data_IF_999104981658
#
_entry.id   IF_999104981658
#
_cell.length_a   1.000
_cell.length_b   1.000
_cell.length_c   1.000
_cell.angle_alpha   90.00
_cell.angle_beta   90.00
_cell.angle_gamma   90.00
#
_symmetry.space_group_name_H-M   'P 1'
#
loop_
_entity.id
_entity.type
_entity.pdbx_description
1 polymer ?
#
# COMPACT_ATOMS: atom_id res chain seq x y z
N UNK A 1 21.65 -17.02 -122.00
CA UNK A 1 22.66 -17.15 -120.80
C UNK A 1 23.77 -15.91 -120.67
N UNK A 2 23.57 -14.92 -120.09
CA UNK A 2 24.89 -13.46 -120.08
C UNK A 2 26.25 -14.40 -119.55
N UNK A 3 27.22 -14.49 -120.62
CA UNK A 3 28.32 -15.00 -119.94
C UNK A 3 29.22 -14.09 -118.96
N UNK A 4 28.95 -13.45 -117.80
CA UNK A 4 29.76 -13.15 -116.54
C UNK A 4 31.47 -13.44 -116.63
N UNK A 5 32.20 -11.69 -117.25
CA UNK A 5 33.61 -12.00 -117.27
C UNK A 5 34.16 -11.08 -116.19
N UNK A 6 35.44 -11.44 -115.96
CA UNK A 6 36.24 -10.65 -114.51
C UNK A 6 36.71 -9.44 -115.30
N UNK A 7 36.19 -8.54 -114.55
CA UNK A 7 37.44 -6.82 -115.58
C UNK A 7 37.62 -6.45 -114.00
N UNK A 8 39.33 -6.28 -114.47
CA UNK A 8 40.09 -5.36 -113.15
C UNK A 8 41.10 -4.40 -113.85
N UNK A 9 40.65 -3.18 -112.92
CA UNK A 9 41.27 -1.86 -113.67
C UNK A 9 42.23 -1.59 -112.38
N UNK A 10 43.42 -1.25 -112.68
CA UNK A 10 44.49 -0.23 -111.94
C UNK A 10 43.69 1.01 -111.17
N UNK A 11 42.91 1.14 -110.31
CA UNK A 11 42.72 2.98 -109.55
C UNK A 11 43.48 2.92 -108.45
N UNK A 12 43.57 4.39 -108.35
CA UNK A 12 44.35 4.97 -107.46
C UNK A 12 43.75 4.68 -106.09
N UNK A 13 44.70 4.40 -104.90
CA UNK A 13 43.54 3.91 -103.45
C UNK A 13 42.59 5.13 -103.32
N UNK A 14 42.70 6.35 -102.99
CA UNK A 14 41.58 7.26 -103.08
C UNK A 14 40.80 7.08 -103.78
N UNK A 15 40.52 6.83 -105.34
CA UNK A 15 39.16 6.37 -105.74
C UNK A 15 38.83 4.96 -105.38
N UNK A 16 39.85 4.27 -105.15
CA UNK A 16 39.53 2.87 -104.65
C UNK A 16 38.19 3.56 -103.21
N UNK A 17 38.86 3.66 -101.76
CA UNK A 17 37.67 3.97 -100.91
C UNK A 17 36.80 5.07 -101.30
N UNK A 18 36.52 5.79 -101.71
CA UNK A 18 35.55 6.35 -102.30
C UNK A 18 34.22 5.64 -102.77
N UNK A 19 35.25 4.69 -103.81
CA UNK A 19 34.39 3.79 -104.17
C UNK A 19 33.40 2.63 -103.44
N UNK A 20 34.40 2.19 -102.47
CA UNK A 20 33.55 1.47 -101.50
C UNK A 20 32.85 2.07 -100.51
N UNK A 21 33.26 3.42 -100.33
CA UNK A 21 32.28 3.97 -99.11
C UNK A 21 30.64 4.22 -99.84
N UNK A 22 30.91 4.44 -100.99
CA UNK A 22 29.45 4.60 -101.58
C UNK A 22 28.70 3.74 -102.30
N UNK A 23 29.61 2.68 -102.11
CA UNK A 23 28.67 0.93 -102.73
C UNK A 23 28.20 0.77 -101.14
N UNK A 24 28.78 0.82 -100.04
CA UNK A 24 28.41 0.74 -98.53
C UNK A 24 26.83 1.83 -98.43
N UNK A 25 27.26 3.07 -98.39
CA UNK A 25 26.52 3.40 -98.33
C UNK A 25 24.92 3.57 -99.08
N UNK A 26 25.02 2.88 -100.40
CA UNK A 26 24.00 2.70 -101.18
C UNK A 26 23.56 1.17 -101.08
N UNK A 27 23.90 0.16 -100.34
CA UNK A 27 23.25 -0.78 -99.62
C UNK A 27 23.43 -1.47 -101.42
N UNK A 28 24.16 -1.02 -102.57
CA UNK A 28 24.28 -2.14 -103.63
C UNK A 28 25.67 -3.07 -103.52
N UNK A 29 25.59 -4.00 -104.17
CA UNK A 29 26.61 -5.12 -104.89
C UNK A 29 27.65 -3.90 -105.13
N UNK A 30 28.97 -4.33 -105.65
CA UNK A 30 30.12 -3.37 -106.61
C UNK A 30 29.53 -3.33 -107.75
N UNK A 31 28.70 -4.65 -107.87
CA UNK A 31 27.96 -5.03 -109.53
C UNK A 31 27.21 -4.24 -109.92
N UNK A 32 26.18 -4.33 -109.04
CA UNK A 32 24.80 -3.82 -109.05
C UNK A 32 25.36 -1.78 -109.63
N UNK A 33 26.00 -1.47 -108.33
CA UNK A 33 26.72 -0.13 -108.57
C UNK A 33 27.21 0.71 -109.92
N UNK A 34 27.74 -0.33 -110.20
CA UNK A 34 29.10 -0.23 -112.04
C UNK A 34 28.01 -0.09 -112.70
N UNK A 35 27.34 -1.05 -112.90
CA UNK A 35 26.16 -1.01 -113.36
C UNK A 35 25.16 0.29 -114.00
N UNK A 36 24.16 0.52 -112.75
CA UNK A 36 23.98 1.94 -112.36
C UNK A 36 24.55 2.69 -112.78
N UNK A 37 26.35 2.91 -112.91
CA UNK A 37 26.84 4.23 -112.87
C UNK A 37 27.50 4.11 -114.65
N UNK A 38 27.04 2.69 -115.13
CA UNK A 38 27.23 2.74 -116.81
C UNK A 38 26.03 3.41 -117.24
N UNK A 39 24.38 3.09 -116.80
CA UNK A 39 23.73 3.27 -117.49
C UNK A 39 23.46 5.00 -117.07
N UNK A 40 24.03 5.54 -115.85
CA UNK A 40 23.49 7.05 -116.01
C UNK A 40 24.67 7.64 -116.76
N UNK A 41 25.87 7.19 -116.89
CA UNK A 41 26.69 7.76 -118.17
C UNK A 41 26.42 7.81 -119.81
N UNK A 42 25.30 6.37 -120.27
CA UNK A 42 25.06 5.64 -121.29
C UNK A 42 23.42 7.47 -121.53
N UNK A 43 22.75 7.32 -119.92
CA UNK A 43 22.11 8.16 -120.45
C UNK A 43 22.16 9.65 -120.98
N UNK A 44 23.44 10.11 -120.47
CA UNK A 44 24.11 11.00 -120.60
C UNK A 44 24.72 11.23 -121.97
N UNK A 45 24.97 10.49 -122.12
CA UNK A 45 25.90 10.01 -124.17
C UNK A 45 24.94 9.73 -124.56
N UNK A 46 23.55 9.45 -124.53
CA UNK A 46 22.14 9.15 -125.77
C UNK A 46 21.40 10.93 -125.88
N UNK A 47 21.95 11.52 -124.61
CA UNK A 47 21.66 12.90 -124.63
C UNK A 47 22.54 13.70 -125.27
N UNK A 48 24.17 13.96 -125.49
CA UNK A 48 24.78 14.31 -126.26
C UNK A 48 24.42 13.96 -127.94
N UNK A 49 23.75 12.67 -128.44
CA UNK A 49 23.79 12.26 -129.46
C UNK A 49 21.81 12.10 -130.34
N UNK A 50 21.18 12.43 -129.13
CA UNK A 50 19.82 12.92 -130.12
C UNK A 50 19.09 13.86 -129.54
N UNK A 51 19.87 15.12 -130.02
CA UNK A 51 19.15 16.35 -129.22
C UNK A 51 17.90 16.53 -129.07
N UNK A 52 17.10 15.80 -129.71
CA UNK A 52 15.41 16.16 -129.82
C UNK A 52 14.66 15.62 -128.21
N UNK A 53 15.37 15.08 -127.93
CA UNK A 53 14.74 14.49 -126.42
C UNK A 53 15.85 14.68 -125.34
N UNK A 54 16.51 15.74 -125.83
CA UNK A 54 17.27 16.34 -124.46
C UNK A 54 16.56 17.09 -123.72
N UNK A 55 15.66 17.83 -123.83
CA UNK A 55 14.36 18.56 -123.01
C UNK A 55 13.96 17.54 -122.05
N UNK A 56 13.52 16.08 -122.65
CA UNK A 56 12.47 15.49 -121.80
C UNK A 56 13.42 14.68 -120.69
N UNK A 57 14.72 14.64 -120.80
CA UNK A 57 15.31 13.78 -120.06
C UNK A 57 15.70 14.74 -118.76
N UNK A 58 16.29 16.13 -119.21
CA UNK A 58 16.51 16.82 -118.16
C UNK A 58 15.13 16.92 -117.52
N UNK A 59 13.33 17.14 -117.81
CA UNK A 59 12.31 17.18 -116.81
C UNK A 59 12.67 15.87 -116.15
N UNK A 60 12.85 14.68 -116.57
CA UNK A 60 13.18 13.37 -115.87
C UNK A 60 14.03 13.57 -114.67
N UNK A 61 15.16 14.06 -115.05
CA UNK A 61 16.16 13.94 -113.98
C UNK A 61 15.92 15.14 -112.96
N UNK A 62 14.75 16.34 -113.25
CA UNK A 62 14.60 17.95 -112.15
C UNK A 62 13.49 16.36 -111.24
N UNK A 63 12.20 15.83 -111.70
CA UNK A 63 11.71 15.24 -111.06
C UNK A 63 11.61 14.34 -109.94
N UNK A 64 13.00 13.17 -110.51
CA UNK A 64 13.38 12.54 -110.06
C UNK A 64 14.21 13.40 -108.54
N UNK A 65 15.17 14.19 -108.65
CA UNK A 65 15.44 14.92 -107.85
C UNK A 65 14.65 15.55 -107.01
N UNK A 66 13.16 16.35 -107.46
CA UNK A 66 12.65 16.64 -106.68
C UNK A 66 11.83 15.49 -105.63
N UNK A 67 11.75 14.15 -106.25
CA UNK A 67 11.33 13.09 -105.48
C UNK A 67 12.18 12.91 -104.55
N UNK A 68 13.56 13.00 -105.20
CA UNK A 68 14.71 12.22 -103.79
C UNK A 68 14.43 13.34 -102.64
N UNK A 69 14.50 14.62 -102.69
CA UNK A 69 14.33 15.85 -102.12
C UNK A 69 13.07 15.61 -100.75
N UNK A 70 11.91 15.22 -101.39
CA UNK A 70 11.01 15.26 -100.72
C UNK A 70 11.31 13.79 -99.69
N UNK A 71 11.47 12.70 -100.52
CA UNK A 71 12.10 11.58 -99.55
C UNK A 71 12.96 11.72 -98.53
N UNK A 72 13.79 12.63 -98.67
CA UNK A 72 14.81 13.31 -97.62
C UNK A 72 14.04 13.55 -96.75
N UNK A 73 13.39 15.00 -97.49
CA UNK A 73 12.28 15.48 -96.30
C UNK A 73 11.39 14.88 -95.40
N UNK A 74 10.55 14.08 -95.67
CA UNK A 74 10.12 13.17 -95.06
C UNK A 74 10.86 12.17 -93.47
N UNK A 75 12.09 11.52 -94.64
CA UNK A 75 12.85 10.77 -93.51
C UNK A 75 13.33 11.93 -92.76
N UNK A 76 14.01 12.68 -92.76
CA UNK A 76 14.32 13.76 -91.53
C UNK A 76 12.96 14.57 -91.00
N UNK A 77 11.78 14.33 -91.43
CA UNK A 77 10.52 14.77 -90.39
C UNK A 77 10.28 13.53 -89.63
N UNK A 78 10.30 12.03 -89.80
CA UNK A 78 10.23 10.90 -89.37
C UNK A 78 11.17 10.64 -87.82
N UNK A 79 12.23 10.80 -88.24
CA UNK A 79 13.59 11.15 -87.30
C UNK A 79 13.53 12.17 -86.42
N UNK A 80 13.16 13.67 -86.75
CA UNK A 80 12.67 14.38 -85.84
C UNK A 80 11.15 14.25 -84.77
N UNK A 81 10.65 13.77 -85.70
CA UNK A 81 8.85 12.93 -84.50
C UNK A 81 9.70 11.87 -83.63
N UNK A 82 10.67 10.88 -83.95
CA UNK A 82 10.62 9.73 -83.36
C UNK A 82 12.05 10.28 -82.18
N UNK A 83 12.92 11.34 -82.37
CA UNK A 83 13.72 12.04 -81.06
C UNK A 83 12.87 12.55 -79.93
N UNK A 84 11.87 13.33 -81.13
CA UNK A 84 11.07 14.16 -79.80
C UNK A 84 10.12 13.18 -79.41
N UNK A 85 9.26 11.79 -79.58
CA UNK A 85 8.88 10.75 -78.75
C UNK A 85 9.80 10.65 -77.24
N UNK A 86 10.99 10.18 -77.72
CA UNK A 86 12.26 9.56 -77.35
C UNK A 86 12.25 10.12 -76.25
N UNK A 87 12.62 11.45 -76.33
CA UNK A 87 12.92 13.26 -75.34
C UNK A 87 11.76 12.63 -74.33
N UNK A 88 10.22 12.76 -75.13
CA UNK A 88 9.26 12.77 -74.15
C UNK A 88 8.98 11.52 -73.16
N UNK A 89 9.48 10.32 -73.83
CA UNK A 89 8.88 8.84 -73.36
C UNK A 89 10.48 8.98 -71.80
N UNK A 90 11.82 9.48 -72.08
CA UNK A 90 12.68 9.47 -71.62
C UNK A 90 12.48 10.35 -70.12
N UNK A 91 11.41 11.74 -70.45
CA UNK A 91 11.16 12.75 -68.90
C UNK A 91 10.04 11.63 -68.38
N UNK A 92 9.19 10.99 -69.19
CA UNK A 92 8.15 10.52 -68.00
C UNK A 92 8.81 9.18 -67.74
N UNK A 93 9.48 8.70 -68.00
CA UNK A 93 10.41 7.70 -67.20
C UNK A 93 11.16 7.94 -65.79
N UNK A 94 11.99 9.45 -66.11
CA UNK A 94 12.37 9.67 -65.12
C UNK A 94 11.52 10.30 -64.13
N UNK A 95 10.54 10.82 -64.08
CA UNK A 95 9.46 11.28 -63.36
C UNK A 95 8.94 10.58 -62.63
N UNK A 96 8.46 9.43 -63.05
CA UNK A 96 8.23 8.14 -62.78
C UNK A 96 9.02 7.11 -61.36
N UNK A 97 9.92 7.49 -62.33
CA UNK A 97 11.39 6.88 -61.22
C UNK A 97 11.41 7.71 -59.63
N UNK A 98 11.60 8.97 -59.87
CA UNK A 98 11.74 10.03 -59.11
C UNK A 98 10.34 9.74 -58.01
N UNK A 99 9.36 10.19 -58.63
CA UNK A 99 7.99 9.48 -57.72
C UNK A 99 8.29 8.08 -56.90
N UNK A 100 8.78 6.88 -57.26
CA UNK A 100 8.70 5.58 -57.03
C UNK A 100 9.76 5.68 -55.50
N UNK A 101 10.85 6.10 -56.07
CA UNK A 101 12.16 6.35 -55.26
C UNK A 101 11.25 7.18 -53.48
N UNK A 102 10.69 8.58 -54.38
CA UNK A 102 9.83 9.37 -53.36
C UNK A 102 9.13 8.32 -52.38
N UNK A 103 8.46 7.67 -52.83
CA UNK A 103 7.08 6.56 -52.53
C UNK A 103 7.77 5.64 -51.31
N UNK A 104 8.59 5.16 -52.14
CA UNK A 104 10.00 3.70 -51.28
C UNK A 104 10.23 4.50 -50.06
N UNK A 105 11.32 5.83 -50.00
CA UNK A 105 11.20 6.30 -48.87
C UNK A 105 10.25 7.02 -47.95
N UNK A 106 9.39 7.26 -48.38
CA UNK A 106 8.02 7.59 -47.54
C UNK A 106 7.91 6.07 -47.16
N UNK A 107 7.57 4.97 -47.51
CA UNK A 107 6.85 3.68 -46.91
C UNK A 107 8.13 3.36 -45.60
N UNK A 108 9.35 3.39 -45.90
CA UNK A 108 10.14 2.79 -45.08
C UNK A 108 10.06 3.92 -43.65
N UNK A 109 9.83 5.21 -43.98
CA UNK A 109 9.45 6.42 -42.73
C UNK A 109 8.73 5.72 -41.83
N UNK A 110 7.48 5.45 -42.94
CA UNK A 110 6.41 4.91 -42.22
C UNK A 110 5.99 3.48 -41.45
N UNK A 111 7.02 2.80 -42.29
CA UNK A 111 7.43 1.45 -41.49
C UNK A 111 7.99 1.70 -40.09
N UNK A 112 9.05 2.52 -40.12
CA UNK A 112 9.60 2.26 -38.90
C UNK A 112 9.19 3.69 -37.38
N UNK A 113 8.25 4.41 -38.31
CA UNK A 113 7.49 4.91 -37.44
C UNK A 113 6.19 3.87 -36.99
N UNK A 114 6.06 3.33 -37.49
CA UNK A 114 4.80 2.36 -36.93
C UNK A 114 5.12 1.42 -36.24
N UNK A 115 6.70 0.78 -36.30
CA UNK A 115 7.72 0.10 -35.16
C UNK A 115 8.15 0.24 -33.87
N UNK A 116 8.10 1.80 -34.05
CA UNK A 116 8.62 2.53 -32.72
C UNK A 116 7.17 2.75 -32.39
N UNK A 117 6.36 3.14 -32.70
CA UNK A 117 5.51 3.57 -31.65
C UNK A 117 4.57 1.81 -31.56
N UNK A 118 4.32 1.07 -31.83
CA UNK A 118 4.24 -0.22 -31.55
C UNK A 118 4.75 -0.94 -29.95
N UNK A 119 6.34 -0.59 -30.33
CA UNK A 119 7.46 -0.84 -29.02
C UNK A 119 6.70 0.19 -27.92
N UNK A 120 6.36 1.14 -28.32
CA UNK A 120 6.24 2.29 -27.43
C UNK A 120 5.00 2.26 -26.72
N UNK A 121 3.67 1.26 -27.13
CA UNK A 121 2.57 0.99 -27.16
C UNK A 121 2.94 -0.16 -26.52
N UNK A 122 3.75 -1.59 -26.18
CA UNK A 122 3.89 -2.67 -25.54
C UNK A 122 4.58 -1.92 -24.19
N UNK A 123 5.42 -0.97 -24.20
CA UNK A 123 6.30 -0.55 -22.97
C UNK A 123 4.90 -0.13 -22.17
N UNK A 124 4.35 0.95 -22.47
CA UNK A 124 3.11 1.56 -21.88
C UNK A 124 2.33 0.78 -21.27
N UNK A 125 1.04 -0.51 -22.07
CA UNK A 125 0.84 -1.51 -21.71
C UNK A 125 1.27 -2.37 -20.21
N UNK A 126 2.84 -2.77 -20.80
CA UNK A 126 3.73 -3.02 -19.44
C UNK A 126 3.65 -2.46 -18.60
N UNK A 127 3.99 -1.06 -18.17
CA UNK A 127 3.91 -0.32 -17.40
C UNK A 127 2.51 -0.02 -16.43
N UNK A 128 1.91 0.25 -17.21
CA UNK A 128 -0.05 -0.20 -16.73
C UNK A 128 -0.22 -1.28 -16.32
N UNK A 129 0.22 -2.17 -16.25
CA UNK A 129 -0.02 -3.65 -15.72
C UNK A 129 0.47 -3.57 -14.22
N UNK A 130 2.19 -2.97 -14.05
CA UNK A 130 2.78 -2.72 -13.05
C UNK A 130 2.20 -1.75 -12.02
N UNK A 131 1.78 -0.64 -12.51
CA UNK A 131 0.94 0.29 -11.59
C UNK A 131 -0.30 -0.27 -10.87
N UNK A 132 -1.03 -1.23 -11.94
CA UNK A 132 -2.30 -1.77 -11.05
C UNK A 132 -2.16 -2.85 -10.42
N UNK A 133 -0.77 -3.42 -10.36
CA UNK A 133 -0.72 -4.43 -9.66
C UNK A 133 -0.24 -3.60 -8.12
N UNK A 134 0.92 -2.22 -8.25
CA UNK A 134 1.01 -1.78 -7.01
C UNK A 134 0.28 -1.12 -6.11
N UNK A 135 -1.15 -0.58 -7.07
CA UNK A 135 -2.56 0.09 -6.48
C UNK A 135 -3.14 -1.09 -5.76
N UNK A 136 -2.99 -2.11 -6.40
CA UNK A 136 -3.95 -3.35 -5.84
C UNK A 136 -2.83 -3.45 -4.03
N UNK A 137 -1.74 -3.64 -4.32
CA UNK A 137 -0.96 -3.97 -2.98
C UNK A 137 -1.26 -2.89 -1.94
N UNK A 138 -1.37 -1.46 -2.47
CA UNK A 138 -1.80 -0.16 -1.78
C UNK A 138 -2.50 -0.26 -0.79
N UNK A 139 -3.75 -0.76 -1.77
CA UNK A 139 -5.23 -1.09 -1.50
C UNK A 139 -5.73 -2.15 -0.43
N UNK A 140 -4.88 -3.13 -0.68
CA UNK A 140 -4.75 -4.54 0.51
C UNK A 140 -4.02 -3.89 1.70
N UNK A 141 -2.92 -3.07 1.61
CA UNK A 141 -1.96 -2.81 2.92
C UNK A 141 -3.05 -1.61 3.69
N UNK A 142 -3.57 -0.80 2.53
CA UNK A 142 -4.95 -0.07 3.49
C UNK A 142 -5.88 -0.19 3.88
N UNK A 143 -6.40 -1.18 3.87
CA UNK A 143 -7.19 -2.02 4.32
C UNK A 143 -6.82 -2.77 5.60
N UNK A 144 -5.93 -3.86 5.68
CA UNK A 144 -5.03 -4.10 6.74
C UNK A 144 -4.99 -3.20 7.96
N UNK A 145 -4.27 -1.68 7.37
CA UNK A 145 -4.18 -0.91 8.44
C UNK A 145 -5.08 -0.11 8.60
N UNK A 146 -6.15 0.21 8.24
CA UNK A 146 -7.67 -0.01 8.77
C UNK A 146 -8.09 -0.45 9.70
N UNK A 147 -8.18 -2.09 9.27
CA UNK A 147 -8.38 -3.18 10.48
C UNK A 147 -7.87 -3.01 11.92
N UNK A 148 -6.67 -2.60 11.39
CA UNK A 148 -5.69 -2.46 12.87
C UNK A 148 -5.79 -1.46 13.48
N UNK A 149 -6.55 0.04 12.74
CA UNK A 149 -7.13 0.99 13.57
C UNK A 149 -7.96 0.80 14.62
N UNK A 150 -9.04 -0.02 14.01
CA UNK A 150 -10.46 -0.65 14.34
C UNK A 150 -9.60 -1.29 15.63
N UNK A 151 -9.13 -2.42 15.62
CA UNK A 151 -8.41 -3.12 16.94
C UNK A 151 -8.27 -2.17 17.82
N UNK A 152 -7.50 -1.34 17.12
CA UNK A 152 -6.45 -0.15 18.91
C UNK A 152 -7.41 0.20 19.33
N UNK A 153 -8.47 1.20 18.17
CA UNK A 153 -9.58 1.40 19.11
C UNK A 153 -10.46 1.27 20.31
N UNK A 154 -10.85 0.11 19.80
CA UNK A 154 -11.51 -0.98 20.36
C UNK A 154 -11.02 -1.65 21.62
N UNK A 155 -9.31 -1.74 21.40
CA UNK A 155 -8.53 -1.91 23.07
C UNK A 155 -8.36 -0.66 23.84
N UNK A 156 -8.21 0.49 23.16
CA UNK A 156 -8.46 1.69 23.79
C UNK A 156 -9.78 2.13 24.70
N UNK A 157 -10.61 1.82 24.45
CA UNK A 157 -11.99 2.23 25.06
C UNK A 157 -12.10 0.90 25.90
N UNK A 158 -11.86 -0.21 25.76
CA UNK A 158 -11.06 -1.34 26.72
C UNK A 158 -10.69 -0.89 28.07
N UNK A 159 -9.19 -0.17 27.62
CA UNK A 159 -8.39 -0.01 28.50
C UNK A 159 -8.93 1.26 29.36
N UNK A 160 -9.92 2.04 28.65
CA UNK A 160 -10.46 3.15 29.07
C UNK A 160 -11.55 2.77 30.13
N UNK A 161 -12.50 2.11 29.53
CA UNK A 161 -13.52 1.71 30.61
C UNK A 161 -12.58 1.01 32.11
N UNK A 162 -11.65 -0.05 31.97
CA UNK A 162 -10.97 -0.48 32.62
C UNK A 162 -10.08 0.47 33.86
N UNK A 163 -10.00 1.67 33.81
CA UNK A 163 -9.17 2.67 33.98
C UNK A 163 -10.33 3.38 35.02
N UNK A 164 -11.61 3.54 34.68
CA UNK A 164 -12.96 4.38 35.64
C UNK A 164 -13.04 3.29 36.26
N UNK A 165 -13.10 1.74 35.90
CA UNK A 165 -13.27 0.55 37.37
C UNK A 165 -12.58 1.10 38.37
N UNK A 166 -11.06 0.95 37.69
CA UNK A 166 -10.17 0.78 38.69
C UNK A 166 -10.45 2.20 39.44
N UNK A 167 -10.44 3.44 39.34
CA UNK A 167 -10.82 4.83 40.17
C UNK A 167 -11.97 4.64 40.87
N UNK A 168 -13.12 3.91 40.27
CA UNK A 168 -13.93 3.72 41.34
C UNK A 168 -13.55 2.67 42.53
N UNK A 169 -12.89 2.05 42.30
CA UNK A 169 -12.16 0.83 43.56
C UNK A 169 -11.55 1.87 44.30
N UNK A 170 -10.75 2.38 43.62
CA UNK A 170 -9.73 2.93 44.52
C UNK A 170 -10.63 4.06 45.60
N UNK A 171 -11.49 4.96 45.13
CA UNK A 171 -12.41 5.78 45.70
C UNK A 171 -13.10 5.26 46.76
N UNK A 172 -13.53 3.83 46.39
CA UNK A 172 -14.31 3.04 47.31
C UNK A 172 -12.97 2.42 48.45
N UNK A 173 -12.32 2.20 47.96
CA UNK A 173 -11.10 1.94 49.38
C UNK A 173 -10.95 2.84 50.25
N UNK A 174 -11.00 4.24 49.60
CA UNK A 174 -10.25 5.17 50.39
C UNK A 174 -11.70 5.39 51.58
N UNK A 175 -12.87 5.40 50.47
CA UNK A 175 -13.84 5.52 52.04
C UNK A 175 -14.37 4.25 52.90
N UNK A 176 -14.06 3.17 52.84
CA UNK A 176 -13.74 1.53 53.96
C UNK A 176 -12.94 2.21 54.41
N UNK A 177 -11.61 2.58 54.14
CA UNK A 177 -10.20 2.93 54.81
C UNK A 177 -10.86 4.12 56.30
N UNK A 178 -11.78 5.03 55.47
CA UNK A 178 -12.64 6.22 56.53
C UNK A 178 -13.10 5.86 57.76
N UNK A 179 -13.70 4.87 57.15
CA UNK A 179 -14.96 3.68 58.16
C UNK A 179 -14.09 3.25 58.68
N UNK A 180 -13.26 2.77 58.46
CA UNK A 180 -12.58 1.51 59.83
C UNK A 180 -11.89 2.49 60.56
N UNK A 181 -10.92 3.55 60.12
CA UNK A 181 -10.61 4.31 60.97
C UNK A 181 -11.55 4.83 62.03
N UNK A 182 -12.88 4.78 61.81
CA UNK A 182 -14.14 5.60 62.82
C UNK A 182 -14.67 4.45 63.52
N UNK A 183 -14.50 3.34 62.94
CA UNK A 183 -15.48 2.24 63.85
C UNK A 183 -14.19 1.87 65.08
N UNK A 184 -12.88 1.63 64.61
CA UNK A 184 -11.52 1.62 65.59
C UNK A 184 -12.15 2.60 66.72
N UNK A 185 -12.16 4.03 66.26
CA UNK A 185 -12.37 4.75 67.54
C UNK A 185 -13.40 4.73 67.96
N UNK A 186 -14.45 4.50 67.54
CA UNK A 186 -15.74 4.13 68.32
C UNK A 186 -15.59 2.91 69.18
N UNK A 187 -14.76 1.78 68.61
CA UNK A 187 -14.40 0.83 69.56
C UNK A 187 -13.79 1.24 70.69
N UNK A 188 -12.51 1.45 70.39
CA UNK A 188 -11.70 2.40 71.76
C UNK A 188 -12.76 3.33 72.79
N UNK A 189 -13.33 4.12 72.47
CA UNK A 189 -14.33 4.99 73.01
C UNK A 189 -15.17 3.56 74.22
N UNK A 190 -15.95 2.74 73.33
CA UNK A 190 -16.82 1.82 74.21
C UNK A 190 -15.84 0.55 75.37
N UNK A 191 -14.59 0.46 74.70
CA UNK A 191 -13.51 0.02 75.52
C UNK A 191 -13.40 0.71 76.44
N UNK A 192 -12.60 2.02 76.39
CA UNK A 192 -12.70 2.66 77.97
C UNK A 192 -14.09 2.80 78.51
N UNK A 193 -15.35 2.70 77.95
CA UNK A 193 -16.52 2.88 78.92
C UNK A 193 -16.75 2.06 79.70
N UNK A 194 -16.38 0.62 79.07
CA UNK A 194 -16.57 -0.49 79.66
C UNK A 194 -15.80 -0.69 80.51
N UNK A 195 -14.55 -0.25 80.46
CA UNK A 195 -13.39 -0.05 81.78
C UNK A 195 -13.71 0.75 82.50
N UNK A 196 -14.23 2.20 82.32
CA UNK A 196 -15.25 3.02 83.85
C UNK A 196 -15.94 2.17 84.51
N UNK A 197 -17.37 1.54 83.60
CA UNK A 197 -18.09 0.94 84.38
C UNK A 197 -17.68 -0.02 84.94
N UNK A 198 -16.50 -1.31 84.95
CA UNK A 198 -16.00 -1.90 85.64
C UNK A 198 -15.39 -1.30 86.59
N UNK A 199 -14.89 -0.53 86.58
CA UNK A 199 -14.15 0.01 87.93
C UNK A 199 -14.84 0.36 88.83
N UNK A 200 -16.35 0.85 88.43
CA UNK A 200 -17.52 1.37 88.88
C UNK A 200 -17.77 0.42 89.63
N UNK A 201 -18.06 -0.66 89.01
CA UNK A 201 -19.48 -1.81 89.51
C UNK A 201 -18.25 -2.56 90.78
N UNK A 202 -16.78 -2.35 90.58
CA UNK A 202 -15.92 -3.00 91.54
C UNK A 202 -15.91 -2.15 92.91
N UNK A 203 -15.79 -0.88 92.90
CA UNK A 203 -16.22 0.32 93.67
C UNK A 203 -17.18 0.09 94.60
N UNK A 204 -18.22 -0.22 93.49
CA UNK A 204 -19.47 -0.67 94.56
C UNK A 204 -19.84 -1.71 95.09
N UNK A 205 -19.30 -2.90 94.47
CA UNK A 205 -18.80 -3.71 95.32
C UNK A 205 -18.50 -4.16 96.75
N UNK A 206 -17.22 -3.18 96.78
CA UNK A 206 -16.35 -3.15 97.98
C UNK A 206 -17.13 -2.12 98.47
N UNK A 207 -17.57 -1.27 98.35
CA UNK A 207 -18.76 -0.29 99.48
C UNK A 207 -20.08 -1.02 99.86
N UNK A 208 -20.77 -1.97 98.99
CA UNK A 208 -21.98 -2.95 99.69
C UNK A 208 -21.39 -3.70 100.83
N UNK A 209 -20.02 -4.08 100.75
CA UNK A 209 -19.14 -5.01 101.74
C UNK A 209 -18.49 -4.68 102.83
N UNK A 210 -18.48 -3.52 102.65
CA UNK A 210 -18.45 -2.59 103.93
C UNK A 210 -19.30 -2.62 104.88
N UNK A 211 -20.69 -1.98 103.67
CA UNK A 211 -21.80 -1.54 104.51
C UNK A 211 -22.43 -2.95 104.77
N UNK A 212 -22.41 -3.96 104.27
CA UNK A 212 -22.93 -5.36 105.54
C UNK A 212 -21.65 -5.59 106.39
N UNK A 213 -20.31 -5.31 106.43
CA UNK A 213 -19.30 -5.45 107.47
C UNK A 213 -19.84 -4.95 108.31
N UNK A 214 -20.17 -3.48 108.47
CA UNK A 214 -20.37 -2.74 109.08
C UNK A 214 -21.87 -2.92 110.17
N UNK A 215 -22.82 -2.91 109.30
CA UNK A 215 -24.36 -3.87 109.58
C UNK A 215 -23.73 -4.75 111.05
N UNK A 216 -23.08 -5.96 110.08
CA UNK A 216 -22.75 -7.29 111.13
C UNK A 216 -21.85 -6.50 112.33
N UNK A 217 -21.20 -5.90 112.35
CA UNK A 217 -20.50 -4.94 113.63
C UNK A 217 -21.62 -4.71 114.32
N UNK A 218 -22.41 -3.70 113.92
CA UNK A 218 -23.23 -3.38 114.86
C UNK A 218 -24.24 -4.03 115.61
N UNK A 219 -24.83 -5.08 114.81
CA UNK A 219 -25.70 -5.66 115.19
C UNK A 219 -24.64 -7.30 116.10
N UNK A 220 -23.86 -7.39 116.13
CA UNK A 220 -22.60 -8.05 117.12
C UNK A 220 -22.82 -7.46 118.01
N UNK A 221 -22.37 -6.00 118.41
CA UNK A 221 -22.22 -4.95 119.00
C UNK A 221 -23.87 -5.07 120.25
N UNK A 222 -24.89 -5.08 119.33
CA UNK A 222 -26.14 -5.01 119.85
C UNK A 222 -26.00 -6.49 120.57
N UNK A 223 -25.99 -7.25 119.85
CA UNK A 223 -25.43 -8.98 120.63
C UNK A 223 -25.14 -8.98 121.86
N UNK A 224 -23.43 -8.28 121.75
CA UNK A 224 -22.83 -8.33 122.92
C UNK A 224 -23.55 -7.44 124.65
N UNK A 225 -24.18 -6.37 124.01
CA UNK A 225 -24.63 -5.42 124.83
C UNK A 225 -25.96 -6.59 125.91
N UNK A 226 -26.77 -7.29 124.81
CA UNK A 226 -27.63 -7.89 125.54
C UNK A 226 -27.40 -9.21 126.15
N UNK A 227 -26.14 -9.99 125.87
CA UNK A 227 -25.60 -11.09 126.48
C UNK A 227 -24.48 -10.20 128.11
N UNK A 228 -24.36 -9.06 127.87
CA UNK A 228 -23.63 -8.34 129.06
C UNK A 228 -25.17 -8.35 129.53
N UNK A 229 -25.90 -7.93 129.56
CA UNK A 229 -26.91 -7.37 130.19
C UNK A 229 -27.68 -8.83 131.02
N UNK A 230 -28.08 -9.46 130.19
CA UNK A 230 -28.19 -10.89 130.54
C UNK A 230 -27.13 -11.74 131.52
N UNK A 231 -25.82 -11.62 131.33
CA UNK A 231 -25.01 -12.28 132.62
C UNK A 231 -25.16 -11.54 133.71
N UNK A 232 -25.30 -9.63 133.17
CA UNK A 232 -25.82 -9.48 134.88
C UNK A 232 -26.99 -9.67 135.74
N UNK A 233 -27.89 -9.85 135.07
CA UNK A 233 -29.10 -10.48 135.53
C UNK A 233 -28.80 -11.75 136.14
N UNK A 234 -28.12 -13.14 135.38
CA UNK A 234 -27.40 -14.14 135.86
C UNK A 234 -26.80 -13.89 137.41
N UNK A 235 -25.81 -13.32 137.18
CA UNK A 235 -24.67 -12.77 137.98
C UNK A 235 -25.64 -12.54 139.19
N UNK A 236 -26.64 -11.28 139.34
CA UNK A 236 -27.53 -10.88 140.16
C UNK A 236 -28.46 -11.89 140.90
N UNK A 237 -28.73 -12.79 139.96
CA UNK A 237 -29.56 -14.14 140.39
C UNK A 237 -29.06 -15.11 140.97
N UNK A 238 -27.52 -15.56 140.72
CA UNK A 238 -26.49 -16.13 141.57
C UNK A 238 -26.18 -15.51 142.95
N UNK A 239 -26.11 -14.23 142.49
CA UNK A 239 -25.98 -13.79 144.04
C UNK A 239 -26.90 -13.65 145.11
N UNK A 240 -27.93 -13.83 144.56
CA UNK A 240 -29.43 -14.05 145.46
C UNK A 240 -29.84 -15.13 145.92
N UNK A 241 -29.14 -16.09 144.91
CA UNK A 241 -29.24 -17.71 145.50
C UNK A 241 -28.10 -17.86 146.56
N UNK A 242 -26.94 -17.34 146.19
CA UNK A 242 -25.84 -17.38 146.95
C UNK A 242 -26.08 -16.64 148.65
N UNK A 243 -26.63 -15.57 148.98
CA UNK A 243 -26.75 -15.09 150.02
C UNK A 243 -28.06 -16.19 150.37
N UNK A 244 -29.05 -16.58 149.52
CA UNK A 244 -29.96 -17.46 150.25
C UNK A 244 -29.51 -18.67 150.93
N UNK A 245 -28.16 -19.40 149.89
CA UNK A 245 -27.20 -20.39 150.61
C UNK A 245 -26.82 -20.12 151.99
N UNK A 246 -26.57 -18.93 152.43
CA UNK A 246 -25.85 -18.51 152.95
C UNK A 246 -26.48 -18.57 154.24
N UNK A 247 -27.85 -17.60 153.74
CA UNK A 247 -28.70 -17.40 155.10
C UNK A 247 -29.14 -18.81 155.66
N UNK A 248 -29.42 -20.08 154.19
CA UNK A 248 -30.00 -21.66 154.78
C UNK A 248 -28.27 -22.30 155.99
N UNK A 249 -26.91 -21.80 155.32
CA UNK A 249 -26.01 -21.78 156.23
C UNK A 249 -26.31 -21.82 157.72
N UNK A 250 -26.40 -19.98 157.88
CA UNK A 250 -26.20 -19.68 159.31
C UNK A 250 -27.84 -20.21 160.30
N UNK A 251 -28.55 -20.63 159.32
CA UNK A 251 -29.94 -21.36 159.69
C UNK A 251 -29.51 -22.32 160.46
N UNK A 252 -28.55 -23.43 159.44
CA UNK A 252 -27.81 -24.40 159.87
C UNK A 252 -26.75 -24.57 160.76
N UNK A 253 -26.16 -23.23 161.34
CA UNK A 253 -25.20 -22.92 162.20
C UNK A 253 -26.49 -23.27 163.24
N UNK A 254 -27.48 -22.25 163.25
CA UNK A 254 -28.13 -22.03 164.43
C UNK A 254 -29.14 -22.88 165.08
N UNK A 255 -29.14 -24.18 163.94
CA UNK A 255 -29.84 -25.41 164.34
C UNK A 255 -28.98 -26.07 165.11
N UNK A 256 -27.02 -26.39 164.99
CA UNK A 256 -26.38 -27.08 165.21
C UNK A 256 -25.75 -26.61 166.70
N UNK A 257 -26.11 -25.40 167.03
CA UNK A 257 -25.82 -24.54 168.23
C UNK A 257 -26.76 -24.77 169.12
N UNK A 258 -28.02 -24.88 168.61
CA UNK A 258 -29.25 -25.53 169.48
C UNK A 258 -29.20 -27.10 169.34
N UNK A 259 -28.89 -27.41 168.90
CA UNK A 259 -28.62 -29.17 169.38
C UNK A 259 -27.60 -29.72 169.94
N UNK A 260 -26.47 -28.85 169.95
CA UNK A 260 -25.38 -28.58 170.85
C UNK A 260 -25.58 -28.48 172.30
N UNK A 261 -27.06 -27.82 172.29
CA UNK A 261 -27.50 -27.32 174.03
C UNK A 261 -28.10 -28.29 174.52
N UNK A 262 -28.98 -29.53 173.57
CA UNK A 262 -29.80 -30.19 173.96
C UNK A 262 -29.20 -31.81 174.20
N UNK A 263 -27.53 -31.51 174.00
CA UNK A 263 -26.98 -32.84 174.56
C UNK A 263 -25.88 -32.76 174.54
N UNK A 264 -25.69 -33.01 175.85
CA UNK A 264 -24.21 -32.65 176.63
C UNK A 264 -23.08 -31.90 176.60
#
# INVERSE_FOLDING_TARGET
MNQTTTWGVKITEELKQRLTKLIEESGLTAKEFIEELVQVYEAQKTKELVPAISSDIEELQTLTKRILDIYINVGQKIMNLQKARDEEHSKLIAQKDSLIATLQTKLAELQAENEKLKSEAQTHAKQAAEFEAEINQLKEANKTNTALIEEYKAKIDTLTALINEYKSFKEQNEILKAENETLKAELADKEKTIKDLEERIEFIKKEASIEKETAILELNKKHQEELKKLQEEYTAKINLLQEHVNKLLAEKEEYLKKWLKNNN
#
